data_IF_145760595037
#
_entry.id   IF_145760595037
#
_cell.length_a   1.000
_cell.length_b   1.000
_cell.length_c   1.000
_cell.angle_alpha   90.00
_cell.angle_beta   90.00
_cell.angle_gamma   90.00
#
_symmetry.space_group_name_H-M   'P 1'
#
loop_
_entity.id
_entity.type
_entity.pdbx_description
1 polymer ?
#
# COMPACT_ATOMS: atom_id res chain seq x y z
N UNK A 1 -8.98 -15.80 11.03
CA UNK A 1 -10.88 -15.72 11.13
C UNK A 1 -11.02 -15.88 10.02
N UNK A 2 -11.95 -16.59 9.61
CA UNK A 2 -12.67 -16.75 8.47
C UNK A 2 -13.71 -15.61 7.56
N UNK A 3 -12.95 -15.02 7.21
CA UNK A 3 -13.88 -13.94 6.72
C UNK A 3 -14.60 -14.13 6.07
N UNK A 4 -14.58 -15.08 5.01
CA UNK A 4 -14.78 -15.29 3.65
C UNK A 4 -16.94 -15.96 4.28
N UNK A 5 -17.33 -16.10 5.29
CA UNK A 5 -18.15 -16.90 5.65
C UNK A 5 -19.37 -15.53 5.79
N UNK A 6 -20.97 -16.37 5.36
CA UNK A 6 -22.07 -14.96 4.99
C UNK A 6 -21.74 -14.19 6.35
N UNK A 7 -21.86 -15.04 8.08
CA UNK A 7 -22.11 -14.21 8.80
C UNK A 7 -20.67 -13.38 9.25
N UNK A 8 -19.61 -13.53 8.96
CA UNK A 8 -18.38 -12.39 8.92
C UNK A 8 -18.63 -11.46 8.21
N UNK A 9 -18.90 -11.41 6.74
CA UNK A 9 -19.38 -10.64 5.86
C UNK A 9 -20.32 -9.48 6.51
N UNK A 10 -21.48 -10.26 7.02
CA UNK A 10 -22.99 -9.09 7.10
C UNK A 10 -22.49 -8.30 8.61
N UNK A 11 -21.63 -9.23 9.77
CA UNK A 11 -20.86 -8.47 10.45
C UNK A 11 -19.81 -7.07 10.57
N UNK A 12 -19.32 -7.44 8.90
CA UNK A 12 -18.16 -6.54 8.12
C UNK A 12 -19.21 -5.70 7.35
N UNK A 13 -20.34 -5.63 7.10
CA UNK A 13 -21.18 -4.68 6.23
C UNK A 13 -21.49 -3.83 7.00
N UNK A 14 -22.14 -4.33 8.95
CA UNK A 14 -22.58 -3.41 9.86
C UNK A 14 -21.37 -2.53 10.03
N UNK A 15 -20.28 -2.94 10.49
CA UNK A 15 -19.13 -2.58 10.89
C UNK A 15 -18.36 -1.25 10.20
N UNK A 16 -18.43 -1.65 8.28
CA UNK A 16 -18.35 -0.92 7.54
C UNK A 16 -19.62 0.52 7.40
N UNK A 17 -20.93 -0.14 7.72
CA UNK A 17 -22.26 1.19 7.63
C UNK A 17 -21.70 2.13 8.87
N UNK A 18 -21.49 1.86 9.93
CA UNK A 18 -21.72 2.69 11.21
C UNK A 18 -20.51 3.29 10.82
N UNK A 19 -19.28 2.97 10.36
CA UNK A 19 -17.95 4.17 10.03
C UNK A 19 -18.36 5.08 9.28
N UNK A 20 -18.62 4.82 7.88
CA UNK A 20 -19.47 5.50 6.96
C UNK A 20 -20.38 6.87 7.63
N UNK A 21 -21.62 6.37 8.34
CA UNK A 21 -22.15 7.31 9.07
C UNK A 21 -21.81 8.07 9.96
N UNK A 22 -20.47 7.46 10.93
CA UNK A 22 -19.82 8.12 12.00
C UNK A 22 -18.80 9.10 11.01
N UNK A 23 -18.20 8.70 10.22
CA UNK A 23 -17.48 9.66 9.11
C UNK A 23 -17.87 11.15 8.78
N UNK A 24 -19.28 10.51 7.80
CA UNK A 24 -20.44 12.08 7.31
C UNK A 24 -20.05 12.99 8.54
N UNK A 25 -20.59 12.35 9.83
CA UNK A 25 -21.04 13.35 11.04
C UNK A 25 -19.76 14.21 11.38
N UNK A 26 -18.77 13.33 11.14
CA UNK A 26 -17.65 13.96 11.88
C UNK A 26 -17.16 15.32 11.64
N UNK A 27 -16.55 16.43 11.95
CA UNK A 27 -15.86 17.75 11.34
C UNK A 27 -15.37 17.99 10.83
N UNK A 28 -14.40 16.89 10.37
CA UNK A 28 -12.96 16.66 9.81
C UNK A 28 -13.58 15.69 8.53
N UNK A 29 -14.62 15.37 8.28
CA UNK A 29 -15.21 14.16 6.97
C UNK A 29 -14.22 15.07 5.27
N UNK A 30 -14.23 16.30 5.29
CA UNK A 30 -13.79 17.00 3.81
C UNK A 30 -12.07 16.60 4.00
N UNK A 31 -11.95 16.10 5.04
CA UNK A 31 -10.33 15.77 4.78
C UNK A 31 -10.08 13.56 4.55
N UNK A 32 -11.00 13.19 4.33
CA UNK A 32 -10.51 12.09 4.09
C UNK A 32 -11.05 11.83 2.84
N UNK A 33 -9.77 10.89 2.01
CA UNK A 33 -9.60 10.84 0.79
C UNK A 33 -10.35 9.58 0.39
N UNK A 34 -10.56 8.67 1.22
CA UNK A 34 -11.19 7.47 1.27
C UNK A 34 -11.13 6.39 2.67
N UNK A 35 -12.32 5.61 2.56
CA UNK A 35 -12.11 4.28 3.42
C UNK A 35 -11.76 2.53 3.08
N UNK A 36 -11.14 2.34 3.55
CA UNK A 36 -10.40 0.50 3.42
C UNK A 36 -11.64 -0.18 4.30
N UNK A 37 -12.78 -0.42 2.96
CA UNK A 37 -13.40 -1.37 3.99
C UNK A 37 -13.03 -2.86 4.48
N UNK A 38 -12.20 -3.70 3.90
CA UNK A 38 -11.64 -4.55 4.65
C UNK A 38 -10.09 -4.85 4.19
N UNK A 39 -9.29 -5.03 5.26
CA UNK A 39 -7.80 -5.35 5.04
C UNK A 39 -7.45 -6.48 4.73
N UNK A 40 -6.57 -6.88 3.85
CA UNK A 40 -6.09 -7.78 3.57
C UNK A 40 -6.85 -9.32 3.28
N UNK A 41 -7.48 -9.30 2.37
CA UNK A 41 -9.11 -10.36 2.77
C UNK A 41 -8.10 -11.67 2.24
N UNK A 42 -7.57 -12.50 2.19
CA UNK A 42 -6.88 -13.21 1.96
C UNK A 42 -7.91 -14.59 1.38
N UNK A 43 -7.53 -14.35 -0.14
CA UNK A 43 -8.41 -15.03 -1.32
C UNK A 43 -7.53 -16.52 -1.30
N UNK A 44 -6.49 -16.86 -0.79
CA UNK A 44 -5.86 -18.34 -0.92
C UNK A 44 -5.34 -18.50 -2.15
N UNK A 45 -4.47 -17.00 -2.74
CA UNK A 45 -3.88 -17.19 -4.04
C UNK A 45 -4.97 -17.70 -5.01
N UNK A 46 -5.63 -16.42 -4.98
CA UNK A 46 -6.94 -16.23 -5.58
C UNK A 46 -8.23 -17.71 -5.92
N UNK A 47 -8.45 -18.08 -5.12
CA UNK A 47 -9.61 -19.57 -5.05
C UNK A 47 -10.50 -18.42 -5.45
N UNK A 48 -11.60 -19.26 -6.31
CA UNK A 48 -12.52 -18.67 -7.34
C UNK A 48 -13.78 -18.36 -6.46
N UNK A 49 -13.77 -19.12 -5.40
CA UNK A 49 -15.17 -18.88 -4.53
C UNK A 49 -14.67 -17.53 -3.80
N UNK A 50 -13.90 -17.81 -3.23
CA UNK A 50 -13.26 -16.37 -2.24
C UNK A 50 -13.34 -15.35 -3.02
N UNK A 51 -12.36 -15.26 -4.23
CA UNK A 51 -12.72 -14.12 -4.87
C UNK A 51 -13.73 -13.27 -5.16
N UNK A 52 -14.68 -14.30 -5.75
CA UNK A 52 -16.46 -14.43 -5.84
C UNK A 52 -16.95 -13.17 -5.08
N UNK A 53 -16.74 -14.00 -3.86
CA UNK A 53 -17.27 -13.38 -2.52
C UNK A 53 -17.14 -12.31 -2.02
N UNK A 54 -15.59 -12.21 -2.32
CA UNK A 54 -14.82 -10.78 -2.09
C UNK A 54 -15.59 -9.41 -3.56
N UNK A 55 -15.64 -9.86 -4.74
CA UNK A 55 -16.16 -9.04 -5.57
C UNK A 55 -17.35 -8.66 -5.17
N UNK A 56 -18.51 -9.31 -4.97
CA UNK A 56 -19.86 -8.93 -4.18
C UNK A 56 -19.40 -8.21 -3.01
N UNK A 57 -18.76 -8.16 -2.21
CA UNK A 57 -18.30 -7.50 -0.51
C UNK A 57 -17.65 -5.88 -1.65
N UNK A 58 -17.19 -6.35 -2.48
CA UNK A 58 -16.67 -4.46 -3.00
C UNK A 58 -17.51 -3.89 -3.55
N UNK A 59 -18.01 -4.43 -4.53
CA UNK A 59 -19.61 -3.65 -5.38
C UNK A 59 -20.38 -3.48 -4.00
N UNK A 60 -20.88 -3.97 -3.14
CA UNK A 60 -21.74 -3.70 -1.98
C UNK A 60 -20.73 -2.25 -1.43
N UNK A 61 -19.56 -2.65 -0.96
CA UNK A 61 -18.94 -1.27 -0.38
C UNK A 61 -18.74 -0.04 -1.71
N UNK A 62 -18.52 0.08 -3.06
CA UNK A 62 -18.52 1.02 -4.09
C UNK A 62 -19.96 1.25 -3.55
N UNK A 63 -20.96 0.85 -3.66
CA UNK A 63 -22.98 1.23 -2.87
C UNK A 63 -22.59 2.26 -1.60
N UNK A 64 -21.80 1.45 -0.80
CA UNK A 64 -21.67 2.27 0.71
C UNK A 64 -21.34 3.96 0.12
N UNK A 65 -19.74 3.93 -0.45
CA UNK A 65 -18.74 4.89 -1.07
C UNK A 65 -19.77 5.86 -1.81
N UNK A 66 -20.86 5.89 -2.49
CA UNK A 66 -21.41 6.31 -3.17
C UNK A 66 -22.73 7.35 -2.51
N UNK A 67 -23.33 6.31 -1.65
CA UNK A 67 -24.06 6.57 -0.80
C UNK A 67 -24.27 7.73 0.63
N UNK A 68 -22.66 7.63 0.87
CA UNK A 68 -22.12 8.84 1.90
C UNK A 68 -21.53 9.87 1.16
N UNK A 69 -20.67 9.49 -0.28
CA UNK A 69 -19.98 10.38 -1.18
C UNK A 69 -18.52 10.63 -0.44
N UNK A 70 -18.01 9.20 -0.21
CA UNK A 70 -16.82 9.27 0.38
C UNK A 70 -15.91 7.84 -0.35
N UNK A 71 -14.99 8.08 -1.08
CA UNK A 71 -14.39 7.07 -1.50
C UNK A 71 -14.09 5.70 -0.95
N UNK A 72 -13.56 4.26 -1.65
CA UNK A 72 -13.80 3.54 -0.93
C UNK A 72 -12.48 3.05 -1.14
N UNK A 73 -11.51 2.29 -0.61
CA UNK A 73 -10.19 1.99 -0.81
C UNK A 73 -10.24 0.19 -0.64
N UNK A 74 -10.02 -0.65 -1.83
CA UNK A 74 -9.85 -1.86 -1.77
C UNK A 74 -9.03 -2.59 -2.11
N UNK A 75 -8.23 -3.83 -1.86
CA UNK A 75 -7.61 -4.47 -1.56
C UNK A 75 -7.34 -5.42 -2.53
N UNK A 76 -6.15 -6.00 -2.87
CA UNK A 76 -6.44 -6.37 -4.08
C UNK A 76 -6.16 -8.27 -3.66
N UNK A 77 -6.44 -8.49 -2.48
CA UNK A 77 -6.81 -9.92 -1.78
C UNK A 77 -5.94 -10.60 -1.73
N UNK A 78 -4.48 -10.44 -2.62
CA UNK A 78 -3.59 -11.35 -2.57
C UNK A 78 -3.81 -12.58 -3.71
N UNK A 79 -4.30 -11.87 -5.38
CA UNK A 79 -4.32 -13.10 -6.10
C UNK A 79 -3.17 -12.85 -6.81
N UNK A 80 -2.66 -13.90 -7.48
CA UNK A 80 -1.41 -14.12 -8.36
C UNK A 80 -1.92 -12.49 -9.46
N UNK A 81 -0.48 -12.04 -9.62
CA UNK A 81 -0.56 -11.03 -10.53
C UNK A 81 -1.86 -9.87 -10.79
N UNK A 82 -2.46 -8.73 -9.02
CA UNK A 82 -3.00 -8.46 -8.93
C UNK A 82 -3.67 -7.42 -10.02
N UNK A 83 -2.37 -6.77 -10.62
CA UNK A 83 -3.20 -5.77 -11.72
C UNK A 83 -3.60 -5.76 -12.41
N UNK A 84 -3.49 -6.80 -13.22
CA UNK A 84 -3.62 -7.94 -13.96
C UNK A 84 -5.30 -8.34 -13.93
N UNK A 85 -4.86 -8.76 -12.41
CA UNK A 85 -6.42 -10.17 -12.55
C UNK A 85 -7.47 -8.93 -11.79
N UNK A 86 -7.06 -7.80 -11.63
CA UNK A 86 -8.44 -6.74 -11.17
C UNK A 86 -8.76 -5.33 -12.05
N UNK A 87 -8.00 -5.75 -13.15
CA UNK A 87 -8.25 -4.51 -14.55
C UNK A 87 -9.30 -4.38 -14.77
N UNK A 88 -10.21 -5.43 -15.43
CA UNK A 88 -11.54 -5.26 -15.65
C UNK A 88 -12.09 -4.84 -14.67
N UNK A 89 -12.65 -5.52 -13.62
CA UNK A 89 -13.84 -4.37 -12.59
C UNK A 89 -13.25 -3.68 -12.03
N UNK A 90 -11.73 -2.84 -12.25
CA UNK A 90 -11.19 -1.60 -11.94
C UNK A 90 -11.50 -0.58 -12.82
N UNK A 91 -11.62 -1.02 -13.88
CA UNK A 91 -12.13 -0.18 -15.52
C UNK A 91 -13.43 -0.31 -15.42
N UNK A 92 -14.30 -0.45 -14.71
CA UNK A 92 -15.73 -0.43 -14.51
C UNK A 92 -16.04 0.84 -13.59
N UNK A 93 -14.95 1.06 -12.50
CA UNK A 93 -15.26 1.94 -11.51
C UNK A 93 -14.92 3.34 -11.90
N UNK A 94 -16.03 4.37 -11.06
CA UNK A 94 -15.66 6.05 -11.20
C UNK A 94 -14.15 5.89 -10.47
N UNK A 95 -13.11 6.46 -10.96
CA UNK A 95 -11.56 6.48 -10.43
C UNK A 95 -11.43 7.93 -9.49
N UNK A 96 -12.65 8.88 -9.33
CA UNK A 96 -12.74 9.68 -8.34
C UNK A 96 -13.35 8.59 -6.77
N UNK A 97 -14.02 7.63 -6.55
CA UNK A 97 -14.50 6.54 -5.64
C UNK A 97 -14.10 5.42 -5.66
N UNK A 98 -13.53 5.15 -6.17
CA UNK A 98 -12.60 3.74 -6.55
C UNK A 98 -10.75 3.66 -6.16
N UNK A 99 -10.40 3.65 -5.37
CA UNK A 99 -9.37 3.53 -4.89
C UNK A 99 -8.53 1.93 -4.78
N UNK A 100 -7.50 1.53 -5.72
CA UNK A 100 -7.20 -0.07 -5.72
C UNK A 100 -6.29 0.44 -4.52
N UNK A 101 -5.53 -0.86 -3.47
CA UNK A 101 -4.55 -0.77 -2.55
C UNK A 101 -4.25 -1.90 -2.86
N UNK A 102 -2.49 -1.91 -2.49
CA UNK A 102 -1.54 -2.58 -2.79
C UNK A 102 -0.74 -2.63 -1.45
N UNK A 103 -0.81 -3.87 -0.57
CA UNK A 103 0.41 -3.43 0.24
C UNK A 103 1.69 -4.76 -0.53
N UNK A 104 2.66 -3.78 -1.10
CA UNK A 104 4.35 -4.19 -1.03
C UNK A 104 5.13 -4.34 -0.63
N UNK A 105 5.52 -5.85 -0.75
CA UNK A 105 6.90 -5.70 0.16
C UNK A 105 7.99 -6.87 -0.76
N UNK A 106 8.16 -6.04 -1.99
CA UNK A 106 9.29 -6.49 -2.81
C UNK A 106 10.04 -7.35 -2.38
N UNK A 107 10.78 -7.28 -1.18
CA UNK A 107 11.38 -7.57 -0.91
C UNK A 107 11.67 -9.17 0.24
N UNK A 108 10.72 -8.85 0.50
CA UNK A 108 9.96 -10.01 1.62
C UNK A 108 8.38 -10.86 1.12
N UNK A 109 8.36 -12.16 2.13
CA UNK A 109 7.06 -12.41 1.76
C UNK A 109 7.32 -13.17 0.13
N UNK A 110 8.46 -13.04 -0.85
CA UNK A 110 8.88 -14.06 -1.99
C UNK A 110 9.41 -15.45 -1.38
N UNK A 111 9.14 -16.16 -2.36
CA UNK A 111 9.16 -17.48 -2.26
C UNK A 111 10.00 -18.11 -3.74
N UNK A 112 10.96 -17.66 -3.76
CA UNK A 112 12.52 -17.46 -2.61
C UNK A 112 12.60 -16.04 -2.40
N UNK A 113 12.96 -15.11 -1.25
CA UNK A 113 12.75 -14.06 -1.24
C UNK A 113 14.00 -13.11 -1.72
N UNK A 114 13.50 -12.16 -2.77
CA UNK A 114 14.93 -11.54 -3.56
C UNK A 114 15.84 -11.22 -2.59
N UNK A 115 17.61 -11.58 -3.08
CA UNK A 115 18.51 -10.97 -2.56
C UNK A 115 19.37 -10.53 -3.09
N UNK A 116 19.43 -9.97 -4.70
CA UNK A 116 19.90 -9.23 -5.49
C UNK A 116 18.91 -7.97 -5.81
N UNK A 117 20.14 -6.79 -5.33
CA UNK A 117 19.52 -5.35 -5.42
C UNK A 117 18.85 -5.22 -6.54
N UNK A 118 19.42 -5.80 -7.81
CA UNK A 118 18.92 -4.80 -8.96
C UNK A 118 17.80 -5.27 -8.93
N UNK A 119 17.38 -6.87 -8.55
CA UNK A 119 16.07 -7.71 -9.01
C UNK A 119 15.12 -6.39 -8.00
N UNK A 120 15.88 -6.28 -6.44
CA UNK A 120 14.28 -5.56 -5.46
C UNK A 120 14.34 -4.48 -5.84
N UNK A 121 15.47 -3.44 -6.50
CA UNK A 121 15.27 -2.08 -7.05
C UNK A 121 14.47 -2.08 -8.06
N UNK A 122 14.58 -3.77 -9.31
CA UNK A 122 13.33 -3.29 -10.06
C UNK A 122 11.69 -3.68 -10.18
N UNK A 123 12.01 -4.92 -9.19
CA UNK A 123 10.15 -4.85 -8.50
C UNK A 123 9.16 -3.73 -7.88
N UNK A 124 10.22 -2.88 -6.81
CA UNK A 124 9.61 -1.75 -7.07
C UNK A 124 9.17 -0.83 -8.08
N UNK A 125 10.40 -0.63 -8.81
CA UNK A 125 10.23 0.10 -10.30
C UNK A 125 8.84 -0.53 -10.81
N UNK A 126 8.52 -1.87 -10.91
CA UNK A 126 7.30 -2.35 -12.05
C UNK A 126 6.22 -2.59 -11.30
N UNK A 127 6.28 -2.46 -10.08
CA UNK A 127 4.99 -1.19 -8.95
C UNK A 127 4.03 -0.35 -9.29
N UNK A 128 5.50 0.98 -9.00
CA UNK A 128 5.12 2.04 -9.18
C UNK A 128 4.42 1.99 -11.20
N UNK A 129 4.98 1.15 -12.03
CA UNK A 129 4.68 1.58 -13.50
C UNK A 129 3.32 0.88 -13.68
N UNK A 130 3.14 -0.37 -12.89
CA UNK A 130 1.67 -1.06 -12.86
C UNK A 130 0.47 -0.44 -12.05
N UNK A 131 0.69 0.98 -11.30
CA UNK A 131 0.11 1.32 -10.09
C UNK A 131 0.05 2.72 -11.11
N UNK A 132 0.64 3.67 -11.64
CA UNK A 132 0.41 4.35 -12.78
C UNK A 132 -0.10 4.01 -13.67
N UNK A 133 -0.47 3.31 -14.48
CA UNK A 133 -1.29 2.48 -15.41
C UNK A 133 -2.34 2.03 -15.14
N UNK A 134 -2.45 1.54 -13.85
CA UNK A 134 -4.23 1.19 -13.53
C UNK A 134 -5.25 2.20 -13.58
N UNK A 135 -6.43 1.80 -14.05
CA UNK A 135 -7.75 2.55 -14.49
C UNK A 135 -8.11 3.06 -13.28
N UNK A 136 -7.78 3.09 -11.93
CA UNK A 136 -8.43 3.68 -10.89
C UNK A 136 -7.08 4.43 -9.92
N UNK A 137 -6.87 5.14 -9.11
CA UNK A 137 -5.64 5.43 -8.55
C UNK A 137 -5.31 4.25 -7.36
N UNK A 138 -3.90 4.11 -7.54
CA UNK A 138 -3.55 3.14 -6.33
C UNK A 138 -2.83 3.73 -5.33
N UNK A 139 -3.14 3.02 -4.34
CA UNK A 139 -2.35 3.98 -3.10
C UNK A 139 -1.48 2.42 -2.49
N UNK A 140 -0.16 1.91 -2.11
CA UNK A 140 0.45 1.88 -1.08
C UNK A 140 0.38 1.54 0.56
N UNK A 141 -0.76 1.10 0.54
CA UNK A 141 -1.52 1.02 1.43
C UNK A 141 -0.37 0.47 2.97
N UNK A 142 0.05 -0.30 2.82
CA UNK A 142 1.25 -0.81 3.51
C UNK A 142 2.48 -0.97 2.93
N UNK A 143 3.58 -0.37 3.19
CA UNK A 143 5.00 -1.10 2.93
C UNK A 143 6.19 -0.99 4.15
N UNK A 144 7.36 -0.73 3.86
CA UNK A 144 8.15 -1.02 4.70
C UNK A 144 10.04 -0.84 4.53
N UNK A 145 10.83 -0.79 5.13
CA UNK A 145 11.81 -0.94 5.16
C UNK A 145 13.12 -2.48 4.82
N UNK A 146 12.32 -3.04 5.42
CA UNK A 146 12.27 -4.48 5.59
C UNK A 146 12.89 -5.32 4.29
N UNK A 147 14.04 -5.53 4.17
CA UNK A 147 14.50 -6.54 2.81
C UNK A 147 15.62 -7.91 3.76
N UNK A 148 15.95 -8.38 2.45
CA UNK A 148 16.73 -9.26 2.46
C UNK A 148 18.48 -9.11 3.07
N UNK A 149 18.52 -7.87 2.61
CA UNK A 149 20.10 -7.41 2.18
C UNK A 149 20.46 -6.48 3.45
N UNK A 150 20.67 -6.70 4.51
CA UNK A 150 21.12 -5.93 6.01
C UNK A 150 22.37 -5.16 5.49
N UNK A 151 22.09 -4.53 4.34
CA UNK A 151 23.33 -3.38 4.31
C UNK A 151 22.47 -1.92 3.89
N UNK A 152 23.49 -0.97 4.37
CA UNK A 152 22.90 0.49 4.65
C UNK A 152 22.69 1.03 3.40
N UNK A 153 23.23 1.14 2.49
CA UNK A 153 23.28 1.54 1.51
C UNK A 153 21.85 0.99 0.17
N UNK A 154 22.08 0.14 0.48
CA UNK A 154 20.92 -0.67 -0.19
C UNK A 154 19.37 -0.64 0.27
N UNK A 155 19.44 -0.66 1.78
CA UNK A 155 18.11 -0.32 2.70
C UNK A 155 18.17 1.31 2.03
N UNK A 156 19.06 2.29 2.49
CA UNK A 156 18.52 3.90 1.59
C UNK A 156 18.17 3.50 0.83
N UNK A 157 18.53 2.89 -0.48
CA UNK A 157 18.00 3.11 -1.66
C UNK A 157 16.80 2.51 -2.28
N UNK A 158 16.23 1.36 -1.48
CA UNK A 158 15.35 0.80 -1.25
C UNK A 158 13.99 1.52 -0.67
N UNK A 159 14.90 2.08 0.53
CA UNK A 159 13.29 3.34 0.75
C UNK A 159 13.12 4.61 -0.24
N UNK A 160 14.51 4.97 -0.17
CA UNK A 160 14.36 6.18 -1.31
C UNK A 160 13.66 5.31 -2.89
N UNK A 161 13.44 4.50 -3.01
CA UNK A 161 12.67 4.40 -4.50
C UNK A 161 11.36 3.91 -4.27
N UNK A 162 10.92 3.65 -3.13
CA UNK A 162 9.69 3.20 -2.37
C UNK A 162 9.19 4.37 -3.01
N UNK A 163 9.42 5.12 -1.99
CA UNK A 163 9.28 6.84 -2.02
C UNK A 163 8.95 7.86 -3.20
N UNK A 164 9.59 7.52 -3.82
CA UNK A 164 9.89 7.70 -5.05
C UNK A 164 8.48 7.27 -5.91
N UNK A 165 8.71 6.07 -6.58
CA UNK A 165 7.78 5.33 -7.08
C UNK A 165 6.31 4.86 -6.53
N UNK A 166 6.46 4.95 -5.73
CA UNK A 166 4.51 4.89 -4.84
C UNK A 166 3.98 5.97 -5.08
N UNK A 167 4.64 7.09 -5.37
CA UNK A 167 4.03 8.28 -5.75
C UNK A 167 3.79 8.69 -6.77
N UNK A 168 3.93 7.69 -8.04
CA UNK A 168 3.70 7.79 -9.34
C UNK A 168 1.73 7.75 -9.00
N UNK A 169 1.40 7.15 -8.75
CA UNK A 169 -0.15 7.34 -8.12
C UNK A 169 -0.62 8.02 -7.04
N UNK A 170 -1.49 7.37 -6.23
CA UNK A 170 -2.27 7.84 -5.46
C UNK A 170 -1.57 7.93 -4.20
N UNK A 171 -0.58 7.43 -4.15
CA UNK A 171 0.66 7.83 -2.57
C UNK A 171 0.66 6.43 -1.92
N UNK A 172 1.13 7.10 -0.99
CA UNK A 172 1.90 5.36 -0.02
C UNK A 172 1.96 5.95 1.48
N UNK A 173 1.52 4.73 2.40
CA UNK A 173 1.36 4.34 4.03
C UNK A 173 2.72 3.90 4.32
N UNK A 174 3.51 4.65 4.99
CA UNK A 174 4.56 3.63 5.68
C UNK A 174 3.93 2.85 7.08
N UNK A 175 4.07 1.41 7.18
CA UNK A 175 3.86 0.30 8.06
C UNK A 175 4.96 0.05 9.07
N UNK A 176 4.78 0.78 9.81
CA UNK A 176 4.56 1.53 10.56
C UNK A 176 5.26 3.07 11.50
N UNK A 177 4.53 3.92 12.20
CA UNK A 177 5.15 4.88 13.04
C UNK A 177 6.02 4.12 13.80
N UNK A 178 5.51 3.24 14.60
CA UNK A 178 6.66 2.57 15.68
C UNK A 178 6.78 1.26 15.98
N UNK A 179 7.27 0.00 16.36
CA UNK A 179 7.12 -1.35 16.53
C UNK A 179 7.96 -1.34 18.00
N UNK A 180 7.78 -2.15 18.83
CA UNK A 180 8.25 -2.74 19.83
C UNK A 180 9.04 -3.59 19.62
N UNK A 181 10.26 -3.28 19.31
CA UNK A 181 11.43 -4.19 19.25
C UNK A 181 11.66 -5.07 20.04
N UNK A 182 11.21 -5.24 21.51
CA UNK A 182 12.11 -5.79 22.80
C UNK A 182 10.62 -6.67 22.79
N UNK A 183 9.31 -6.68 22.25
CA UNK A 183 8.53 -7.70 23.10
C UNK A 183 7.94 -8.70 21.69
N UNK A 184 8.12 -8.09 20.64
CA UNK A 184 8.19 -9.28 19.35
C UNK A 184 9.14 -8.79 18.22
N UNK A 185 10.33 -9.98 18.71
CA UNK A 185 11.30 -10.79 17.94
C UNK A 185 10.59 -11.44 16.64
N UNK A 186 10.03 -10.37 15.38
CA UNK A 186 9.71 -10.73 14.32
C UNK A 186 10.28 -12.07 14.26
N UNK A 187 9.80 -13.44 13.84
CA UNK A 187 9.73 -14.76 13.41
C UNK A 187 10.44 -15.18 12.36
N UNK A 188 11.55 -14.84 11.79
CA UNK A 188 12.30 -14.70 10.54
C UNK A 188 13.46 -13.97 10.10
N UNK A 189 14.57 -14.32 9.59
CA UNK A 189 15.75 -13.71 8.88
C UNK A 189 15.20 -12.54 7.70
N UNK A 190 15.79 -11.32 8.25
CA UNK A 190 17.13 -10.73 8.80
C UNK A 190 17.08 -10.44 10.15
N UNK A 191 18.02 -10.16 11.09
CA UNK A 191 18.16 -9.50 12.18
C UNK A 191 17.47 -8.30 12.37
N UNK A 192 16.91 -8.21 11.48
CA UNK A 192 16.46 -6.20 12.03
C UNK A 192 15.23 -5.89 11.60
N UNK A 193 14.16 -7.19 11.18
CA UNK A 193 13.16 -6.59 10.63
C UNK A 193 12.28 -5.68 11.50
N UNK A 194 12.22 -5.90 12.84
CA UNK A 194 11.60 -5.00 13.76
C UNK A 194 11.62 -3.31 13.66
N UNK A 195 13.26 -3.36 13.32
CA UNK A 195 13.53 -1.68 13.30
C UNK A 195 12.99 -1.23 11.73
N UNK A 196 13.34 -1.71 10.75
CA UNK A 196 12.98 -1.50 9.47
C UNK A 196 11.41 -1.66 9.17
N UNK A 197 10.44 -2.23 10.25
CA UNK A 197 9.21 -1.47 10.02
C UNK A 197 8.57 -0.18 11.50
N UNK A 198 9.58 0.25 11.92
CA UNK A 198 9.48 1.57 12.38
C UNK A 198 9.95 2.81 11.92
N UNK A 199 9.20 3.82 11.53
CA UNK A 199 9.66 4.89 10.78
C UNK A 199 10.34 5.74 12.00
N UNK A 200 9.91 5.54 13.31
CA UNK A 200 10.47 6.58 14.15
C UNK A 200 12.37 5.84 14.30
N UNK A 201 12.32 4.60 13.99
CA UNK A 201 14.22 3.92 14.14
C UNK A 201 14.89 4.01 12.95
N UNK A 202 13.71 4.44 11.73
CA UNK A 202 14.27 5.24 10.59
C UNK A 202 14.05 6.22 10.15
N UNK A 203 14.43 7.33 11.08
CA UNK A 203 14.69 8.62 10.90
C UNK A 203 16.24 8.35 11.68
N UNK A 204 16.44 10.15 10.79
CA UNK A 204 17.90 10.26 10.93
C UNK A 204 18.73 10.09 12.62
N UNK A 205 18.06 9.74 13.53
CA UNK A 205 18.06 9.69 14.66
C UNK A 205 17.89 8.49 15.42
N UNK A 206 17.34 7.80 14.19
CA UNK A 206 17.05 6.12 14.97
C UNK A 206 18.22 5.68 14.76
N UNK A 207 18.12 3.99 14.64
CA UNK A 207 18.76 2.92 15.16
C UNK A 207 18.55 1.70 13.62
N UNK A 208 18.01 2.71 12.91
CA UNK A 208 18.00 1.90 11.44
C UNK A 208 19.36 1.84 10.71
N UNK A 209 19.07 0.47 9.91
CA UNK A 209 21.12 0.37 8.89
C UNK A 209 20.72 1.29 7.89
N UNK A 210 19.07 1.43 7.23
CA UNK A 210 19.50 2.46 6.08
C UNK A 210 18.03 4.21 6.54
N UNK A 211 17.95 5.02 5.96
CA UNK A 211 17.61 6.45 6.62
C UNK A 211 16.37 6.24 5.48
N UNK A 212 15.69 6.61 6.41
CA UNK A 212 14.25 7.50 6.10
C UNK A 212 14.44 8.75 5.29
N UNK A 213 13.99 8.98 3.54
CA UNK A 213 13.63 10.55 3.28
C UNK A 213 12.72 11.36 3.91
N UNK A 214 13.51 12.31 4.77
CA UNK A 214 12.24 13.70 5.31
C UNK A 214 12.78 14.71 4.22
N UNK A 215 11.00 15.05 3.85
CA UNK A 215 10.81 16.26 3.55
C UNK A 215 10.84 17.36 4.23
N UNK A 216 11.69 18.56 3.88
CA UNK A 216 12.07 19.55 4.32
C UNK A 216 10.78 20.75 4.18
N UNK A 217 10.02 20.90 3.03
CA UNK A 217 9.31 21.87 2.59
C UNK A 217 10.03 22.52 1.88
N UNK A 218 11.48 23.00 1.01
CA UNK A 218 11.93 23.52 0.76
C UNK A 218 11.72 23.43 -0.59
N UNK A 219 11.34 22.69 -1.18
CA UNK A 219 10.82 22.59 -2.47
C UNK A 219 8.94 21.94 -2.49
N UNK A 220 8.47 21.55 -3.87
CA UNK A 220 7.73 20.63 -4.24
C UNK A 220 7.92 19.83 -3.81
N UNK A 221 6.53 19.02 -3.21
CA UNK A 221 6.61 17.19 -2.80
C UNK A 221 7.60 16.37 -3.97
N UNK A 222 6.92 16.74 -5.50
CA UNK A 222 7.18 16.28 -6.88
C UNK A 222 8.51 16.21 -6.67
N UNK A 223 8.76 17.41 -6.91
CA UNK A 223 10.75 17.72 -6.76
C UNK A 223 11.09 17.26 -5.83
N UNK A 224 10.46 16.85 -4.48
CA UNK A 224 11.49 15.85 -3.50
C UNK A 224 11.25 15.14 -3.71
N UNK A 225 10.42 14.12 -4.34
CA UNK A 225 9.92 12.80 -4.51
C UNK A 225 11.19 12.40 -4.96
N UNK A 226 11.11 13.35 -6.62
CA UNK A 226 11.81 13.14 -7.80
C UNK A 226 13.15 13.31 -7.56
N UNK A 227 14.04 14.19 -6.54
CA UNK A 227 15.10 13.97 -6.18
C UNK A 227 15.79 12.95 -5.28
N UNK A 228 15.10 12.40 -4.97
CA UNK A 228 14.97 10.76 -4.32
C UNK A 228 15.51 9.55 -5.14
N UNK A 229 15.65 10.04 -6.81
CA UNK A 229 16.25 9.01 -7.77
C UNK A 229 15.93 7.48 -7.36
N UNK A 230 14.53 7.29 -8.14
CA UNK A 230 14.70 6.05 -8.27
C UNK A 230 15.70 4.90 -9.12
N UNK A 231 16.30 4.16 -8.97
CA UNK A 231 17.21 3.61 -9.74
C UNK A 231 16.52 2.62 -10.97
N UNK A 232 15.19 3.01 -11.31
CA UNK A 232 13.88 3.11 -12.32
C UNK A 232 14.76 3.89 -13.95
N UNK A 233 14.98 4.52 -13.90
CA UNK A 233 15.72 5.49 -14.63
C UNK A 233 14.13 6.40 -15.40
N UNK A 234 13.47 6.12 -14.87
CA UNK A 234 11.91 7.09 -15.67
C UNK A 234 11.65 7.69 -14.42
N UNK A 235 11.07 8.79 -14.84
CA UNK A 235 9.89 9.69 -14.18
C UNK A 235 8.23 9.33 -14.16
N UNK A 236 7.49 9.54 -13.35
CA UNK A 236 5.86 9.15 -13.93
C UNK A 236 5.47 9.90 -15.55
N UNK A 237 4.83 9.33 -15.74
CA UNK A 237 4.36 9.77 -17.41
C UNK A 237 3.34 11.18 -17.31
N UNK A 238 2.43 11.41 -16.14
CA UNK A 238 1.77 12.41 -15.96
C UNK A 238 2.58 13.86 -14.99
N UNK A 239 2.03 14.85 -15.56
CA UNK A 239 2.76 16.27 -15.40
C UNK A 239 1.39 17.30 -14.01
N UNK A 240 2.06 17.23 -12.78
CA UNK A 240 1.02 17.52 -11.72
C UNK A 240 1.46 18.80 -11.68
N UNK A 241 1.86 19.84 -12.82
CA UNK A 241 1.69 21.06 -12.67
C UNK A 241 1.34 21.94 -12.82
N UNK A 242 -0.16 21.17 -12.70
CA UNK A 242 -1.22 22.23 -12.73
C UNK A 242 -2.22 22.35 -11.54
#
# INVERSE_FOLDING_TARGET
VPWFTPQNQNLSKVAVTNMFEWLTKHPAHSVISGVTTVNEPQTDNGNTTRVSILRDFYRWSIQQGDKYNLPVILHHGFVPEPYRYWDDFMSEQDPSMVIFDDHPYPAWYQNPNPTNETVIIQNICDLGQQGEDFPVPVVMGEWSGVNNVNQSELTTDYLNTQVSTYGWSGGSMFFNYRVNTTQNPVVGPPANIGVEYSLLDMLPQGNAVGQFPIYNGSTSVRAFTNSLRPSCGRAPSYDLTT
#
